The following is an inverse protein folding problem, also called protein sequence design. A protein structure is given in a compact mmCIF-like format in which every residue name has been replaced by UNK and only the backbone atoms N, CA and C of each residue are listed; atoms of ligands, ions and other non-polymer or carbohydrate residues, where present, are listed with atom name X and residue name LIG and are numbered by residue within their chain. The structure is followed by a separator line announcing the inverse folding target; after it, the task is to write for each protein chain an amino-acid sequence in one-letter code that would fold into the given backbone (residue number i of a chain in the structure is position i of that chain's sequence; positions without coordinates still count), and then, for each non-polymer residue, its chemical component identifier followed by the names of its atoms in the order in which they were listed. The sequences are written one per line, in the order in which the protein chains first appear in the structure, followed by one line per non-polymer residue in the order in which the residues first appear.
data_IF_589076411330
#
_entry.id   IF_589076411330
#
_cell.length_a   1.000
_cell.length_b   1.000
_cell.length_c   1.000
_cell.angle_alpha   90.00
_cell.angle_beta   90.00
_cell.angle_gamma   90.00
#
_symmetry.space_group_name_H-M   'P 1'
#
loop_
_entity.id
_entity.type
_entity.pdbx_description
1 polymer ?
#
# COMPACT_ATOMS: atom_id res chain seq x y z
N UNK A 1 -60.42 -2.07 83.96
CA UNK A 1 -59.24 -2.45 82.87
C UNK A 1 -59.74 -2.90 81.43
N UNK A 2 -59.41 -2.44 80.33
CA UNK A 2 -58.13 -1.82 80.04
C UNK A 2 -58.85 -1.23 78.65
N UNK A 3 -58.81 0.59 78.33
CA UNK A 3 -59.17 0.55 76.67
C UNK A 3 -58.27 0.59 76.12
N UNK A 4 -58.98 -0.07 74.82
CA UNK A 4 -58.26 -0.44 73.44
C UNK A 4 -58.04 0.95 73.14
N UNK A 5 -57.20 1.78 72.23
CA UNK A 5 -56.60 2.46 71.92
C UNK A 5 -56.57 1.92 70.68
N UNK A 6 -57.70 2.10 69.81
CA UNK A 6 -57.36 1.95 68.15
C UNK A 6 -56.54 3.46 67.34
N UNK A 7 -55.72 3.00 67.16
CA UNK A 7 -55.05 4.12 66.55
C UNK A 7 -55.46 4.17 65.10
N UNK A 8 -56.04 5.20 64.83
CA UNK A 8 -56.46 5.57 62.97
C UNK A 8 -55.19 6.11 62.73
N UNK A 9 -54.67 5.14 61.73
CA UNK A 9 -53.88 5.66 61.08
C UNK A 9 -54.41 7.16 60.17
N UNK A 10 -54.09 8.53 60.76
CA UNK A 10 -54.36 9.52 59.14
C UNK A 10 -54.20 9.06 58.28
N UNK A 11 -55.16 9.36 57.02
CA UNK A 11 -55.39 9.96 55.89
C UNK A 11 -54.26 10.52 55.45
N UNK A 12 -53.27 11.51 55.94
CA UNK A 12 -52.13 12.33 55.76
C UNK A 12 -51.44 11.51 55.69
N UNK A 13 -50.74 10.40 56.15
CA UNK A 13 -49.81 9.43 56.30
C UNK A 13 -49.60 8.41 55.13
N UNK A 14 -50.63 8.38 54.82
CA UNK A 14 -50.69 7.68 53.25
C UNK A 14 -51.04 8.22 52.10
N UNK A 15 -50.87 9.31 51.67
CA UNK A 15 -50.86 10.42 51.00
C UNK A 15 -49.31 10.74 50.82
N UNK A 16 -48.89 10.49 51.94
CA UNK A 16 -47.67 11.25 51.79
C UNK A 16 -46.28 9.87 51.14
N UNK A 17 -47.11 9.08 52.08
CA UNK A 17 -46.61 7.71 51.23
C UNK A 17 -46.51 7.42 50.10
N UNK A 18 -47.57 7.81 49.35
CA UNK A 18 -48.28 7.67 48.07
C UNK A 18 -47.24 8.77 46.99
N UNK A 19 -47.15 9.89 47.43
CA UNK A 19 -46.37 10.96 46.92
C UNK A 19 -44.59 10.76 47.00
N UNK A 20 -44.59 9.58 48.31
CA UNK A 20 -42.68 9.78 47.89
C UNK A 20 -42.78 8.56 47.33
N UNK A 21 -43.34 6.96 47.04
CA UNK A 21 -43.52 6.15 45.87
C UNK A 21 -43.75 7.18 44.57
N UNK A 22 -44.64 8.14 44.71
CA UNK A 22 -44.45 8.56 42.90
C UNK A 22 -43.18 9.60 42.60
N UNK A 23 -42.77 10.03 43.70
CA UNK A 23 -41.16 10.86 43.14
C UNK A 23 -40.01 9.76 43.50
N UNK A 24 -40.35 8.94 43.95
CA UNK A 24 -39.29 7.54 43.79
C UNK A 24 -39.42 6.62 42.34
N UNK A 25 -40.64 6.70 42.02
CA UNK A 25 -40.90 6.25 40.29
C UNK A 25 -40.29 7.04 39.56
N UNK A 26 -40.77 8.44 39.60
CA UNK A 26 -40.30 9.36 38.68
C UNK A 26 -38.75 9.64 38.59
N UNK A 27 -38.48 9.24 39.97
CA UNK A 27 -36.64 9.22 40.12
C UNK A 27 -36.21 8.17 39.51
N UNK A 28 -36.58 6.84 39.09
CA UNK A 28 -36.35 5.35 38.94
C UNK A 28 -36.70 5.29 37.74
N UNK A 29 -37.74 6.00 37.01
CA UNK A 29 -38.26 6.59 35.19
C UNK A 29 -36.69 7.64 35.13
N UNK A 30 -36.65 8.86 35.73
CA UNK A 30 -35.84 9.69 35.32
C UNK A 30 -34.14 9.41 35.23
N UNK A 31 -34.12 8.60 35.43
CA UNK A 31 -32.76 7.62 35.74
C UNK A 31 -32.37 7.07 33.86
N UNK A 32 -33.16 7.48 33.24
CA UNK A 32 -33.07 6.64 31.47
C UNK A 32 -33.34 7.33 30.87
N UNK A 33 -33.04 9.45 31.08
CA UNK A 33 -32.76 10.45 29.89
C UNK A 33 -31.68 10.93 30.27
N UNK A 34 -30.35 9.43 29.85
CA UNK A 34 -29.42 10.05 29.21
C UNK A 34 -29.85 11.13 27.87
N UNK A 35 -28.90 12.16 27.82
CA UNK A 35 -28.97 13.31 26.49
C UNK A 35 -28.83 12.42 25.50
N UNK A 36 -29.14 12.27 24.58
CA UNK A 36 -29.44 11.92 23.25
C UNK A 36 -28.72 12.36 22.55
N UNK A 37 -27.18 12.17 22.73
CA UNK A 37 -25.91 12.69 21.27
C UNK A 37 -26.62 11.99 20.39
N UNK A 38 -26.63 12.72 19.83
CA UNK A 38 -27.21 12.00 18.42
C UNK A 38 -25.95 11.05 17.65
N UNK A 39 -25.64 9.85 17.75
CA UNK A 39 -24.76 9.23 17.05
C UNK A 39 -25.12 9.03 15.74
N UNK A 40 -24.22 8.42 15.18
CA UNK A 40 -24.63 7.20 13.62
C UNK A 40 -25.51 6.25 14.33
N UNK A 41 -26.37 6.00 13.18
CA UNK A 41 -27.13 4.64 13.40
C UNK A 41 -26.41 3.61 13.49
N UNK A 42 -26.45 2.85 14.34
CA UNK A 42 -25.27 1.58 14.28
C UNK A 42 -24.15 1.61 15.17
N UNK A 43 -24.43 2.55 15.77
CA UNK A 43 -22.83 3.13 16.95
C UNK A 43 -23.13 3.15 18.19
N UNK A 44 -22.67 2.88 19.42
CA UNK A 44 -22.81 3.05 20.27
C UNK A 44 -21.27 3.27 21.46
N UNK A 45 -21.72 4.43 22.34
CA UNK A 45 -20.57 4.19 23.35
C UNK A 45 -19.94 2.99 24.44
N UNK A 46 -19.12 2.34 24.34
CA UNK A 46 -18.77 1.90 25.40
C UNK A 46 -17.92 2.47 26.39
N UNK A 47 -16.66 1.55 27.32
CA UNK A 47 -15.85 2.01 28.44
C UNK A 47 -15.46 0.61 28.61
N UNK A 48 -13.94 0.49 28.34
CA UNK A 48 -13.35 -0.70 28.25
C UNK A 48 -12.32 -0.18 28.75
N UNK A 49 -11.69 -1.00 30.48
CA UNK A 49 -10.72 -0.51 30.78
C UNK A 49 -10.31 1.12 31.74
N UNK A 50 -11.40 1.66 31.16
CA UNK A 50 -11.24 3.08 31.96
C UNK A 50 -11.35 4.04 30.38
N UNK A 51 -10.79 2.88 29.56
CA UNK A 51 -10.85 3.79 28.13
C UNK A 51 -12.14 4.12 27.37
N UNK A 52 -12.33 5.45 26.66
CA UNK A 52 -13.66 6.03 25.89
C UNK A 52 -13.30 4.87 24.44
N UNK A 53 -14.22 3.85 24.39
CA UNK A 53 -14.35 3.29 23.46
C UNK A 53 -15.75 3.46 22.55
N UNK A 54 -15.93 3.38 20.87
CA UNK A 54 -16.95 3.74 20.25
C UNK A 54 -17.01 2.37 19.42
N UNK A 55 -18.00 2.04 19.05
CA UNK A 55 -18.00 0.15 18.65
C UNK A 55 -19.35 0.59 17.65
N UNK A 56 -18.90 0.77 16.54
CA UNK A 56 -19.27 0.85 15.18
C UNK A 56 -19.72 -0.07 14.08
N UNK A 57 -19.29 -1.47 14.37
CA UNK A 57 -19.41 -2.69 13.86
C UNK A 57 -20.37 -3.16 13.26
N UNK A 58 -20.50 -3.47 12.00
CA UNK A 58 -21.66 -3.84 11.15
C UNK A 58 -22.93 -2.84 10.92
N UNK A 59 -22.37 -1.36 11.02
CA UNK A 59 -23.32 -0.62 10.98
C UNK A 59 -23.76 -0.16 9.38
N UNK A 60 -23.39 -0.89 8.40
CA UNK A 60 -23.31 -0.60 7.04
C UNK A 60 -22.91 1.10 6.96
N UNK A 61 -21.77 1.09 7.35
CA UNK A 61 -20.81 2.53 6.99
C UNK A 61 -20.55 2.68 5.72
N UNK A 62 -20.78 3.58 5.29
CA UNK A 62 -19.55 3.86 3.70
C UNK A 62 -18.26 4.63 3.65
N UNK A 63 -18.37 5.51 4.39
CA UNK A 63 -17.64 6.62 5.15
C UNK A 63 -17.27 6.18 6.34
N UNK A 64 -15.58 7.15 7.09
CA UNK A 64 -15.76 7.14 8.55
C UNK A 64 -16.95 8.54 9.26
N UNK A 65 -17.27 7.88 10.17
CA UNK A 65 -18.15 8.71 10.47
C UNK A 65 -17.52 10.30 11.02
N UNK A 66 -18.44 11.29 11.11
CA UNK A 66 -17.49 12.62 11.65
C UNK A 66 -18.14 13.17 12.91
N UNK A 67 -18.76 12.84 13.25
CA UNK A 67 -19.63 12.80 14.69
C UNK A 67 -19.40 12.02 15.85
N UNK A 68 -17.81 11.64 15.75
CA UNK A 68 -17.77 10.37 16.39
C UNK A 68 -16.47 11.98 17.85
N UNK A 69 -17.11 11.70 19.28
CA UNK A 69 -16.39 12.43 20.01
C UNK A 69 -14.88 12.30 20.44
N UNK A 70 -14.18 13.39 20.29
CA UNK A 70 -12.69 13.64 19.91
C UNK A 70 -12.07 12.88 21.31
N UNK A 71 -12.26 12.63 22.41
CA UNK A 71 -11.70 11.80 23.14
C UNK A 71 -11.87 10.52 23.60
N UNK A 72 -12.46 9.82 22.71
CA UNK A 72 -12.75 8.70 22.44
C UNK A 72 -10.87 8.07 21.78
N UNK A 73 -10.96 7.24 22.38
CA UNK A 73 -9.34 5.96 22.90
C UNK A 73 -9.25 4.57 21.79
N UNK A 74 -10.18 4.12 21.57
CA UNK A 74 -10.55 2.95 20.97
C UNK A 74 -11.88 3.23 19.48
N UNK A 75 -12.03 2.55 18.63
CA UNK A 75 -12.30 3.08 17.36
C UNK A 75 -13.21 1.69 16.83
N UNK A 76 -13.78 1.04 17.03
CA UNK A 76 -14.47 -0.12 15.92
C UNK A 76 -15.56 0.12 15.22
N UNK A 77 -14.58 0.09 13.45
CA UNK A 77 -15.38 -0.08 12.36
C UNK A 77 -15.39 -0.90 11.89
N UNK A 78 -15.10 -1.94 12.25
CA UNK A 78 -15.18 -3.08 11.81
C UNK A 78 -16.25 -3.56 10.94
N UNK A 79 -16.77 -4.43 9.95
CA UNK A 79 -17.68 -5.24 9.43
C UNK A 79 -18.68 -4.05 8.87
N UNK A 80 -18.52 -3.35 8.05
CA UNK A 80 -18.52 -2.36 7.07
C UNK A 80 -18.59 -2.07 5.97
N UNK A 81 -18.42 -1.14 4.91
CA UNK A 81 -18.40 -1.08 3.43
C UNK A 81 -17.45 0.21 2.95
N UNK A 82 -16.80 -0.02 3.90
CA UNK A 82 -15.66 1.62 3.24
C UNK A 82 -14.87 1.38 2.39
N UNK A 83 -14.99 1.65 1.54
CA UNK A 83 -14.32 1.58 0.19
C UNK A 83 -13.09 2.44 -0.12
N UNK A 84 -12.82 3.74 0.75
CA UNK A 84 -11.62 4.43 0.50
C UNK A 84 -11.14 4.97 2.02
N UNK A 85 -10.40 5.45 2.06
CA UNK A 85 -9.56 6.27 3.73
C UNK A 85 -8.90 7.55 2.99
N UNK A 86 -9.66 9.28 2.86
CA UNK A 86 -9.35 9.97 2.46
C UNK A 86 -7.80 10.73 3.29
N UNK A 87 -6.67 11.52 3.08
CA UNK A 87 -6.32 12.55 3.91
C UNK A 87 -7.11 12.91 5.33
N UNK A 88 -6.39 12.51 6.54
CA UNK A 88 -6.77 13.33 7.30
C UNK A 88 -8.74 12.76 7.95
N UNK A 89 -8.47 11.30 7.29
CA UNK A 89 -9.88 10.67 8.16
C UNK A 89 -10.13 10.45 9.36
N UNK A 90 -8.87 10.54 10.19
CA UNK A 90 -9.56 10.58 11.62
C UNK A 90 -8.99 12.39 12.52
N UNK A 91 -9.09 13.00 10.95
CA UNK A 91 -8.51 14.58 12.00
C UNK A 91 -9.03 14.66 13.22
N UNK A 92 -10.02 14.46 13.95
CA UNK A 92 -10.83 15.12 14.88
C UNK A 92 -10.66 13.83 16.24
N UNK A 93 -10.06 13.05 15.68
CA UNK A 93 -9.71 12.04 17.08
C UNK A 93 -8.06 11.65 17.35
N UNK A 94 -7.61 12.66 17.53
CA UNK A 94 -6.24 12.54 18.32
C UNK A 94 -6.02 12.00 18.90
N UNK A 95 -6.72 11.53 19.99
CA UNK A 95 -6.34 10.49 21.26
C UNK A 95 -6.46 9.25 21.24
N UNK A 96 -6.81 8.57 19.88
CA UNK A 96 -6.91 7.34 19.33
C UNK A 96 -5.80 6.39 19.48
N UNK A 97 -5.89 5.13 20.28
CA UNK A 97 -5.02 4.04 21.03
C UNK A 97 -4.98 2.94 19.58
N UNK A 98 -6.13 2.36 19.43
CA UNK A 98 -6.83 1.57 18.86
C UNK A 98 -7.45 1.83 18.14
N UNK A 99 -7.68 1.51 16.75
CA UNK A 99 -8.24 1.45 15.48
C UNK A 99 -8.61 0.20 14.60
N UNK A 100 -9.67 -0.13 14.59
CA UNK A 100 -10.78 -1.31 13.78
C UNK A 100 -11.14 -1.42 12.73
N UNK A 101 -10.66 -0.97 11.56
CA UNK A 101 -11.01 -1.14 10.34
C UNK A 101 -10.72 -2.37 9.33
N UNK A 102 -10.90 -3.56 10.26
CA UNK A 102 -11.06 -4.91 9.46
C UNK A 102 -12.68 -5.30 8.83
N UNK A 103 -12.49 -6.06 7.90
CA UNK A 103 -13.70 -6.68 7.06
C UNK A 103 -14.76 -5.60 6.51
N UNK A 104 -13.54 -4.54 5.97
CA UNK A 104 -14.11 -3.51 5.51
C UNK A 104 -14.33 -3.80 3.87
N UNK A 105 -14.52 -2.84 2.91
CA UNK A 105 -14.06 -2.36 1.49
C UNK A 105 -12.99 -1.91 0.87
N UNK A 106 -11.86 -1.26 1.70
CA UNK A 106 -10.92 -0.55 1.53
C UNK A 106 -10.29 -1.37 0.42
N UNK A 107 -10.40 -0.43 -0.66
CA UNK A 107 -8.87 -0.59 -2.03
C UNK A 107 -7.97 0.03 -1.78
N UNK A 108 -8.35 1.68 -1.53
CA UNK A 108 -7.53 3.01 -1.91
C UNK A 108 -7.07 3.55 -0.09
N UNK A 109 -5.97 3.58 0.46
CA UNK A 109 -5.49 4.46 1.28
C UNK A 109 -4.69 5.99 0.94
N UNK A 110 -5.27 6.56 1.40
CA UNK A 110 -4.70 8.18 0.91
C UNK A 110 -3.62 8.57 1.88
N UNK A 111 -2.04 9.48 1.29
CA UNK A 111 -1.47 9.79 1.81
C UNK A 111 -1.75 10.29 2.56
N UNK A 112 -0.92 10.43 4.37
CA UNK A 112 -1.90 11.20 5.02
C UNK A 112 -3.60 10.66 5.54
N UNK A 113 -3.25 9.58 5.38
CA UNK A 113 -4.88 9.07 5.90
C UNK A 113 -4.77 9.12 7.63
N UNK A 114 -3.58 8.65 8.12
CA UNK A 114 -3.60 8.46 9.81
C UNK A 114 -2.58 9.34 9.82
N UNK A 115 -2.11 10.46 9.55
CA UNK A 115 -1.33 11.75 10.05
C UNK A 115 -1.45 12.41 11.22
N UNK A 116 -3.11 12.67 11.61
CA UNK A 116 -3.65 12.77 12.99
C UNK A 116 -3.11 11.97 14.11
N UNK A 117 -3.01 10.51 13.97
CA UNK A 117 -2.54 9.04 14.61
C UNK A 117 -1.50 8.99 14.96
N UNK A 118 -0.41 9.68 14.32
CA UNK A 118 0.81 9.28 13.99
C UNK A 118 1.67 9.29 15.43
N UNK A 119 1.36 10.14 16.55
CA UNK A 119 1.78 9.94 18.15
C UNK A 119 1.29 9.07 18.37
N UNK A 120 -0.05 9.09 18.88
CA UNK A 120 -1.02 7.97 20.04
C UNK A 120 -1.01 6.90 19.48
N UNK A 121 -1.16 6.54 18.16
CA UNK A 121 -2.13 5.20 17.93
C UNK A 121 -0.74 3.99 18.21
N UNK A 122 -1.45 3.36 19.09
CA UNK A 122 -1.12 1.56 18.95
C UNK A 122 -0.95 0.31 18.21
N UNK A 123 -2.21 0.44 17.92
CA UNK A 123 -2.87 -0.86 17.16
C UNK A 123 -3.85 -0.13 15.67
N UNK A 124 -3.75 -0.63 14.58
CA UNK A 124 -4.26 -0.48 13.66
C UNK A 124 -4.30 -1.72 13.21
N UNK A 125 -6.27 -2.43 12.33
CA UNK A 125 -6.10 -3.05 11.92
C UNK A 125 -7.02 -2.95 10.65
N UNK A 126 -6.12 -3.30 9.69
CA UNK A 126 -6.85 -3.19 7.94
C UNK A 126 -7.04 -4.41 7.36
N UNK A 127 -7.05 -5.61 8.30
CA UNK A 127 -7.49 -7.04 7.76
C UNK A 127 -8.50 -6.91 7.20
N UNK A 128 -8.46 -8.27 6.42
CA UNK A 128 -9.65 -8.78 5.26
C UNK A 128 -10.45 -7.39 4.58
N UNK A 129 -9.60 -6.56 3.97
CA UNK A 129 -10.40 -5.68 3.26
C UNK A 129 -9.67 -5.60 1.73
N UNK A 130 -9.73 -4.93 0.97
CA UNK A 130 -9.35 -4.82 -0.17
C UNK A 130 -8.24 -4.28 -0.67
N UNK A 131 -7.26 -4.51 -0.49
CA UNK A 131 -5.72 -3.38 -0.59
C UNK A 131 -5.30 -4.44 -1.81
N UNK A 132 -4.80 -3.94 -2.64
CA UNK A 132 -4.09 -4.50 -3.35
C UNK A 132 -2.44 -4.10 -3.27
N UNK A 133 -2.31 -2.46 -3.33
CA UNK A 133 -0.80 -1.95 -2.96
C UNK A 133 -1.62 -0.59 -2.48
N UNK A 134 -0.11 -0.50 -1.53
CA UNK A 134 -0.74 0.82 -0.43
C UNK A 134 1.01 1.38 -0.60
N UNK A 135 1.58 2.72 -0.49
CA UNK A 135 2.54 3.55 -0.34
C UNK A 135 2.77 3.07 1.08
N UNK A 136 4.27 3.06 0.82
CA UNK A 136 4.41 2.86 2.88
C UNK A 136 4.62 4.52 3.07
N UNK A 137 4.17 5.54 2.48
CA UNK A 137 3.61 6.93 2.66
C UNK A 137 2.76 7.64 3.52
N UNK A 138 1.34 6.61 3.03
CA UNK A 138 0.22 6.36 3.86
C UNK A 138 0.15 5.97 5.38
N UNK A 139 1.21 5.54 5.60
CA UNK A 139 2.12 4.98 7.39
C UNK A 139 2.95 5.72 7.87
N UNK A 140 3.50 6.70 7.11
CA UNK A 140 4.42 7.64 7.41
C UNK A 140 4.38 7.85 8.95
N UNK A 141 5.67 7.92 9.82
CA UNK A 141 5.62 8.18 11.08
C UNK A 141 4.28 7.34 11.67
N UNK A 142 4.06 6.63 11.68
CA UNK A 142 2.81 5.82 12.16
C UNK A 142 3.67 4.66 12.78
N UNK A 143 3.73 4.52 14.65
CA UNK A 143 4.09 3.87 15.42
C UNK A 143 3.42 2.65 15.49
N UNK A 144 2.31 2.53 15.31
CA UNK A 144 1.38 1.89 15.56
C UNK A 144 1.64 -0.04 14.87
N UNK A 145 1.13 -0.78 15.71
CA UNK A 145 1.08 -2.47 14.95
C UNK A 145 0.09 -2.37 14.29
N UNK A 146 0.65 -2.84 13.53
CA UNK A 146 -0.10 -2.71 11.95
C UNK A 146 -1.16 -4.34 11.60
N UNK A 147 -1.77 -4.72 11.55
CA UNK A 147 -2.26 -5.86 10.41
C UNK A 147 -2.92 -5.20 9.55
N UNK A 148 -2.00 -6.40 8.22
CA UNK A 148 -2.85 -6.31 6.99
C UNK A 148 -2.82 -7.33 6.20
N UNK A 149 -3.29 -8.30 7.06
CA UNK A 149 -3.80 -9.73 6.62
C UNK A 149 -4.95 -9.98 5.95
N UNK A 150 -5.20 -10.85 4.87
CA UNK A 150 -6.11 -11.46 4.40
C UNK A 150 -6.65 -9.88 3.39
N UNK A 151 -5.60 -9.82 2.58
CA UNK A 151 -5.71 -8.50 1.63
C UNK A 151 -5.41 -8.75 0.29
N UNK A 152 -5.67 -8.73 -1.08
CA UNK A 152 -5.50 -9.28 -2.09
C UNK A 152 -3.74 -8.39 -2.99
N UNK A 153 -3.01 -8.75 -1.91
CA UNK A 153 -2.17 -7.97 -2.27
C UNK A 153 -1.11 -8.56 -3.88
N UNK A 154 -0.81 -7.24 -4.25
CA UNK A 154 0.21 -7.45 -5.40
C UNK A 154 1.70 -7.37 -4.98
N UNK A 155 2.24 -8.10 -4.87
CA UNK A 155 3.71 -8.90 -4.13
C UNK A 155 4.89 -8.58 -5.51
N UNK A 156 4.98 -7.00 -5.20
CA UNK A 156 5.97 -6.66 -5.79
C UNK A 156 7.17 -5.56 -4.68
N UNK A 157 7.70 -4.81 -5.86
CA UNK A 157 8.97 -3.92 -4.32
C UNK A 157 7.99 -3.00 -3.35
N UNK A 158 6.83 -2.40 -3.83
CA UNK A 158 6.14 -1.18 -2.82
C UNK A 158 5.83 -1.87 -2.19
N UNK A 159 5.26 -3.40 -1.68
CA UNK A 159 4.88 -4.06 -0.66
C UNK A 159 5.67 -4.52 -0.33
N UNK A 160 7.02 -5.00 -0.78
CA UNK A 160 8.57 -5.17 0.10
C UNK A 160 8.86 -3.31 1.33
N UNK A 161 8.96 -2.73 0.28
CA UNK A 161 9.05 -1.55 1.26
C UNK A 161 7.53 -0.87 2.10
N UNK A 162 7.07 -1.19 2.23
CA UNK A 162 5.63 -1.08 2.96
C UNK A 162 5.96 -1.77 4.07
N UNK A 163 5.76 -3.29 3.67
CA UNK A 163 6.58 -4.26 4.79
C UNK A 163 7.65 -3.33 5.55
N UNK A 164 8.72 -3.26 5.19
CA UNK A 164 10.11 -2.75 5.96
C UNK A 164 9.55 -1.35 6.91
N UNK A 165 8.32 -0.56 6.63
CA UNK A 165 8.73 0.71 7.02
C UNK A 165 7.28 0.75 8.22
N UNK A 166 6.70 -0.64 8.27
CA UNK A 166 5.59 -0.87 9.08
C UNK A 166 5.86 -1.82 10.20
N UNK A 167 5.37 -2.00 11.65
CA UNK A 167 5.57 -3.29 12.55
C UNK A 167 4.17 -3.73 12.28
N UNK A 168 4.67 -5.21 11.90
CA UNK A 168 3.92 -5.77 12.16
C UNK A 168 3.09 -6.67 13.12
N UNK A 169 1.86 -6.79 13.35
CA UNK A 169 1.77 -7.61 14.24
C UNK A 169 1.82 -9.35 13.94
N UNK A 170 2.33 -9.98 15.06
CA UNK A 170 3.03 -11.27 15.03
C UNK A 170 1.85 -11.97 14.20
N UNK A 171 0.66 -12.27 14.17
CA UNK A 171 -0.51 -12.59 13.62
C UNK A 171 -0.32 -12.36 11.88
N UNK A 172 -0.49 -11.30 11.68
CA UNK A 172 0.02 -10.52 10.35
C UNK A 172 0.98 -11.22 9.62
N UNK A 173 1.93 -11.68 10.08
CA UNK A 173 3.63 -11.70 9.49
C UNK A 173 2.95 -12.94 8.46
N UNK A 174 1.91 -14.07 8.82
CA UNK A 174 1.69 -15.58 8.02
C UNK A 174 0.50 -15.08 7.53
N UNK A 175 0.12 -14.08 7.78
CA UNK A 175 -1.42 -13.90 6.94
C UNK A 175 -1.70 -12.72 5.70
N UNK A 176 -0.35 -12.31 5.11
CA UNK A 176 0.42 -11.45 4.12
C UNK A 176 0.58 -12.43 3.17
N UNK A 177 -0.28 -12.56 2.10
CA UNK A 177 -0.38 -13.43 1.30
C UNK A 177 -0.56 -12.72 -0.34
N UNK A 178 0.15 -12.97 -1.53
CA UNK A 178 0.07 -13.02 -2.48
C UNK A 178 -0.68 -12.91 -3.35
N UNK A 179 -2.21 -12.37 -3.48
CA UNK A 179 -2.92 -12.57 -4.56
C UNK A 179 -2.61 -12.32 -5.91
N UNK A 180 -1.50 -11.79 -6.51
CA UNK A 180 -1.04 -11.14 -8.04
C UNK A 180 0.74 -10.93 -7.36
N UNK A 181 1.57 -11.12 -8.83
CA UNK A 181 2.47 -11.12 -8.62
C UNK A 181 2.83 -10.82 -9.79
N UNK A 182 4.28 -10.33 -10.12
CA UNK A 182 4.51 -10.00 -11.43
C UNK A 182 5.45 -10.99 -12.08
N UNK A 183 5.80 -12.26 -10.85
CA UNK A 183 5.98 -13.82 -11.16
C UNK A 183 4.67 -14.61 -10.44
N UNK A 184 4.48 -15.38 -11.32
CA UNK A 184 3.32 -16.47 -11.21
C UNK A 184 4.14 -17.05 -10.21
N UNK A 185 5.32 -17.52 -9.37
CA UNK A 185 5.62 -18.29 -8.80
C UNK A 185 5.71 -17.90 -7.05
N UNK A 186 5.09 -16.85 -7.45
CA UNK A 186 4.83 -16.20 -5.95
C UNK A 186 3.46 -16.05 -5.17
N UNK A 187 2.59 -15.80 -6.25
CA UNK A 187 1.27 -16.54 -6.45
C UNK A 187 0.57 -17.38 -5.24
N UNK A 188 -0.08 -17.21 -4.15
CA UNK A 188 -0.24 -17.73 -3.47
C UNK A 188 0.84 -18.16 -2.14
N UNK A 189 1.67 -18.02 -2.09
CA UNK A 189 2.66 -17.54 -1.16
C UNK A 189 2.77 -17.11 -0.04
N UNK A 190 3.54 -16.69 1.46
CA UNK A 190 3.09 -16.19 2.26
C UNK A 190 4.38 -14.69 1.72
N UNK A 191 3.85 -13.83 2.14
CA UNK A 191 4.96 -12.53 1.59
C UNK A 191 6.70 -12.64 2.21
N UNK A 192 6.58 -12.94 3.57
CA UNK A 192 7.94 -13.49 4.05
C UNK A 192 8.74 -14.28 3.56
N UNK A 193 8.11 -15.11 3.14
CA UNK A 193 8.55 -16.08 2.36
C UNK A 193 8.73 -16.01 1.04
N UNK A 194 8.52 -15.56 0.51
CA UNK A 194 8.97 -14.54 -0.98
C UNK A 194 9.97 -13.90 -0.78
N UNK A 195 9.96 -12.71 -0.01
CA UNK A 195 11.10 -11.98 0.61
C UNK A 195 12.36 -12.65 0.80
N UNK A 196 12.24 -14.04 1.56
CA UNK A 196 13.59 -14.39 2.38
C UNK A 196 14.27 -15.25 1.00
N UNK A 197 13.24 -15.31 -0.37
CA UNK A 197 14.49 -15.74 -0.91
C UNK A 197 14.80 -14.88 -2.36
N UNK A 198 14.06 -14.21 -2.30
CA UNK A 198 14.39 -13.13 -3.42
C UNK A 198 14.38 -11.50 -2.86
N UNK A 199 15.25 -10.53 -3.34
CA UNK A 199 14.76 -9.29 -3.12
C UNK A 199 14.33 -8.65 -3.86
N UNK A 200 12.58 -8.35 -3.72
CA UNK A 200 12.01 -8.17 -5.33
C UNK A 200 12.38 -6.32 -5.71
N UNK A 201 12.53 -5.75 -4.87
CA UNK A 201 13.69 -4.48 -5.62
C UNK A 201 14.55 -4.71 -6.21
N UNK A 202 15.41 -5.62 -6.34
CA UNK A 202 16.66 -5.68 -6.83
C UNK A 202 16.88 -6.92 -7.88
N UNK A 203 15.86 -7.54 -7.89
CA UNK A 203 15.43 -8.73 -9.19
C UNK A 203 14.98 -7.69 -10.57
N UNK A 204 14.54 -6.75 -10.38
CA UNK A 204 14.19 -5.72 -11.99
C UNK A 204 15.48 -5.33 -11.97
N UNK A 205 16.19 -4.62 -11.51
CA UNK A 205 17.55 -4.42 -11.93
C UNK A 205 18.52 -5.23 -12.36
N UNK A 206 18.97 -6.18 -11.60
CA UNK A 206 19.52 -7.35 -12.45
C UNK A 206 19.17 -7.51 -13.86
N UNK A 207 17.72 -8.21 -14.36
CA UNK A 207 17.07 -8.40 -15.50
C UNK A 207 17.31 -7.56 -16.53
N UNK A 208 17.18 -6.25 -16.07
CA UNK A 208 17.48 -4.91 -17.05
C UNK A 208 18.94 -4.93 -17.99
N UNK A 209 19.59 -5.31 -16.57
CA UNK A 209 21.38 -4.98 -16.97
C UNK A 209 21.73 -6.23 -17.60
N UNK A 210 21.65 -7.63 -17.32
CA UNK A 210 21.39 -8.58 -18.67
C UNK A 210 21.07 -8.65 -19.64
N UNK A 211 19.72 -8.10 -20.01
CA UNK A 211 18.94 -7.46 -21.13
C UNK A 211 19.68 -6.59 -21.93
N UNK A 212 20.16 -5.30 -21.40
CA UNK A 212 21.32 -4.34 -22.12
C UNK A 212 22.57 -4.94 -22.84
N UNK A 213 22.98 -5.95 -21.77
CA UNK A 213 24.36 -6.45 -22.37
C UNK A 213 24.35 -7.17 -23.20
N UNK A 214 23.32 -8.38 -23.52
CA UNK A 214 22.67 -9.20 -24.46
C UNK A 214 22.91 -8.52 -25.84
N UNK A 215 21.95 -7.30 -25.79
CA UNK A 215 21.33 -6.48 -26.68
C UNK A 215 22.27 -5.95 -27.03
N UNK A 216 23.62 -5.13 -26.00
CA UNK A 216 24.96 -4.50 -26.76
C UNK A 216 25.80 -5.31 -27.39
N UNK A 217 25.82 -6.56 -26.67
CA UNK A 217 26.48 -7.85 -27.44
C UNK A 217 26.04 -8.19 -29.10
N UNK A 218 25.01 -8.02 -29.49
CA UNK A 218 24.19 -8.49 -30.18
C UNK A 218 24.62 -7.40 -31.42
N UNK A 219 24.24 -6.28 -31.02
CA UNK A 219 25.05 -4.80 -31.98
C UNK A 219 26.30 -5.14 -32.22
N UNK A 220 26.96 -5.17 -31.17
CA UNK A 220 28.50 -4.72 -31.65
C UNK A 220 28.78 -6.57 -32.79
N UNK A 221 28.61 -7.47 -32.36
CA UNK A 221 28.38 -8.43 -33.41
C UNK A 221 27.62 -8.50 -34.60
N UNK A 222 26.63 -7.96 -35.08
CA UNK A 222 26.17 -7.83 -36.01
C UNK A 222 27.12 -5.93 -36.72
N UNK A 223 27.55 -5.44 -35.77
CA UNK A 223 29.00 -3.89 -36.49
C UNK A 223 29.79 -4.93 -36.90
N UNK A 224 30.29 -5.63 -36.20
CA UNK A 224 31.75 -6.43 -36.29
C UNK A 224 31.08 -7.26 -37.59
N UNK A 225 30.43 -7.84 -37.59
CA UNK A 225 30.68 -8.50 -38.82
C UNK A 225 30.01 -8.03 -40.08
N UNK A 226 29.45 -6.67 -40.06
CA UNK A 226 29.42 -5.90 -41.39
C UNK A 226 30.47 -5.18 -42.00
N UNK A 227 31.05 -4.52 -40.89
CA UNK A 227 32.51 -3.96 -40.92
C UNK A 227 33.56 -5.14 -41.26
N UNK A 228 33.45 -6.46 -41.30
CA UNK A 228 34.47 -7.59 -42.20
C UNK A 228 33.42 -7.52 -42.85
N UNK A 229 32.60 -8.10 -43.32
CA UNK A 229 31.85 -8.02 -44.74
C UNK A 229 32.47 -6.66 -45.62
N UNK A 230 32.43 -5.58 -45.43
CA UNK A 230 32.54 -4.30 -46.13
C UNK A 230 33.92 -4.73 -46.52
N UNK A 231 34.45 -4.84 -45.47
CA UNK A 231 35.95 -4.93 -45.66
C UNK A 231 36.57 -5.71 -46.97
N UNK A 232 36.15 -6.79 -46.70
CA UNK A 232 36.30 -8.12 -47.72
C UNK A 232 35.32 -7.71 -48.92
N UNK A 233 34.45 -7.38 -49.38
CA UNK A 233 34.04 -6.96 -50.51
C UNK A 233 35.41 -5.92 -51.26
N UNK A 234 35.31 -4.58 -50.14
CA UNK A 234 36.19 -3.49 -50.82
C UNK A 234 37.79 -4.36 -51.16
N UNK A 235 37.77 -5.70 -50.81
CA UNK A 235 39.32 -6.07 -51.12
C UNK A 235 39.19 -6.53 -52.34
N UNK A 236 38.15 -7.60 -52.59
CA UNK A 236 37.49 -7.96 -53.73
C UNK A 236 37.57 -7.63 -54.79
N UNK A 237 36.68 -6.69 -54.90
CA UNK A 237 36.42 -5.37 -55.83
C UNK A 237 38.11 -4.89 -56.05
N UNK A 238 38.42 -4.27 -55.50
CA UNK A 238 39.83 -3.56 -55.52
C UNK A 238 40.75 -4.50 -56.45
N UNK A 239 40.75 -5.97 -56.11
CA UNK A 239 41.42 -7.07 -56.71
C UNK A 239 41.16 -7.30 -58.11
N UNK A 240 39.84 -6.99 -58.07
CA UNK A 240 39.13 -7.34 -59.86
C UNK A 240 39.52 -5.65 -60.86
N UNK A 241 39.48 -4.92 -59.91
CA UNK A 241 40.31 -3.74 -60.88
C UNK A 241 41.28 -3.87 -61.18
N UNK A 242 42.53 -4.51 -60.39
CA UNK A 242 43.65 -4.48 -60.52
C UNK A 242 43.79 -5.42 -61.51
N UNK A 243 43.29 -6.50 -61.75
CA UNK A 243 43.42 -7.70 -62.09
C UNK A 243 42.58 -7.32 -64.03
N UNK A 244 41.57 -6.03 -64.40
CA UNK A 244 41.32 -5.33 -65.23
C UNK A 244 42.42 -4.59 -65.68
N UNK A 245 43.02 -4.05 -64.98
CA UNK A 245 44.07 -3.27 -65.53
C UNK A 245 45.47 -3.75 -65.86
N UNK A 246 45.57 -5.48 -65.61
CA UNK A 246 46.91 -5.65 -66.22
C UNK A 246 46.15 -6.76 -67.15
N UNK A 247 45.18 -6.70 -67.80
CA UNK A 247 44.71 -7.49 -68.82
C UNK A 247 44.31 -6.37 -70.07
N UNK A 248 44.48 -5.19 -70.08
CA UNK A 248 44.24 -3.95 -70.91
C UNK A 248 46.06 -4.12 -71.52
N UNK A 249 45.67 -3.98 -72.90
CA UNK A 249 46.95 -3.87 -74.01
C UNK A 249 47.74 -3.02 -73.55
N UNK A 250 48.81 -3.47 -73.00
CA UNK A 250 50.05 -2.39 -72.69
C UNK A 250 50.14 -1.44 -74.25
N UNK A 251 50.19 -0.50 -74.43
CA UNK A 251 50.80 0.71 -75.60
C UNK A 251 52.11 0.69 -75.88
N UNK A 252 52.62 -0.08 -76.58
CA UNK A 252 54.46 -0.36 -76.58
C UNK A 252 54.67 1.27 -77.15
N UNK A 253 55.07 1.97 -76.25
CA UNK A 253 55.57 3.57 -76.90
C UNK A 253 57.06 3.15 -77.76
N UNK A 254 56.91 3.05 -78.99
CA UNK A 254 57.49 3.35 -79.69
C UNK A 254 57.95 4.41 -79.64
N UNK A 255 58.86 5.09 -79.24
CA UNK A 255 59.66 5.88 -79.92
C UNK A 255 60.92 5.49 -80.52
N UNK A 256 60.89 5.56 -82.07
CA UNK A 256 62.19 5.50 -82.73
C UNK A 256 63.11 6.66 -82.66
N UNK A 257 64.54 6.47 -82.50
CA UNK A 257 64.82 7.45 -83.28
C UNK A 257 65.36 8.36 -83.27
N UNK A 258 65.88 9.39 -82.90
CA UNK A 258 66.50 10.27 -82.98
C UNK A 258 67.80 10.72 -82.75
N UNK A 259 68.81 10.21 -83.82
CA UNK A 259 69.94 11.02 -84.25
C UNK A 259 70.66 11.65 -83.35
N UNK A 260 71.92 11.39 -83.57
CA UNK A 260 73.22 11.88 -83.79
C UNK A 260 73.93 13.36 -82.98
N UNK A 261 75.26 12.94 -82.38
CA UNK A 261 76.01 14.16 -82.91
C UNK A 261 76.64 15.18 -81.61
N UNK A 262 77.70 14.93 -81.23
CA UNK A 262 79.21 15.32 -81.14
C UNK A 262 79.64 15.91 -79.57
N UNK A 263 80.88 14.52 -79.61
CA UNK A 263 82.39 15.22 -79.36
C UNK A 263 82.67 15.80 -77.93
N UNK A 264 83.87 15.18 -77.46
CA UNK A 264 85.08 16.00 -77.37
C UNK A 264 85.43 17.14 -76.59
N UNK A 265 85.52 17.40 -75.56
CA UNK A 265 86.49 17.17 -74.26
C UNK A 265 87.12 16.61 -73.13
#
# INVERSE_FOLDING_TARGET
MTAAQGVLLRPITMGLLLQSLFLLLLLLLGSCLHPATAFPKGCYPSEEEGLKTFRCSNAQLTEVPRDIPNDTNKLYLDFNQIPFLPRDAFRDLPLLLELDLSHNAIARIETGAFQSLAEHLHSLDLSSNRLVSVSKDAFSNLKAKVNLSNNPWLCDCRLQELIRAVELVAESSGGIVCDSSTQEEHVGKAFLQVIADADLCNVYKKTTDIAMLVTMFGWFAMVISYLVYYVRQNQEDARRHLEYLKSLPSKQRRSEESSTISTVV
#
